data_IF_419305423184
#
_entry.id   IF_419305423184
#
_cell.length_a   1.000
_cell.length_b   1.000
_cell.length_c   1.000
_cell.angle_alpha   90.00
_cell.angle_beta   90.00
_cell.angle_gamma   90.00
#
_symmetry.space_group_name_H-M   'P 1'
#
loop_
_entity.id
_entity.type
_entity.pdbx_description
1 polymer ?
#
# COMPACT_ATOMS: atom_id res chain seq x y z
N UNK A 1 27.90 7.71 5.74
CA UNK A 1 28.77 8.26 4.62
C UNK A 1 29.14 7.13 3.03
N UNK A 2 29.98 6.95 4.15
CA UNK A 2 31.00 5.72 3.28
C UNK A 2 29.88 4.47 2.95
N UNK A 3 28.93 3.93 3.46
CA UNK A 3 28.83 2.68 3.21
C UNK A 3 27.96 3.11 2.16
N UNK A 4 26.51 4.20 1.98
CA UNK A 4 25.93 5.02 0.53
C UNK A 4 26.58 4.77 -0.35
N UNK A 5 28.20 5.62 -0.09
CA UNK A 5 28.96 5.39 -1.67
C UNK A 5 29.19 3.81 -2.18
N UNK A 6 29.49 3.04 -1.53
CA UNK A 6 29.65 1.49 -1.30
C UNK A 6 28.48 1.07 -1.48
N UNK A 7 27.00 1.50 -1.99
CA UNK A 7 25.82 1.19 -2.32
C UNK A 7 25.61 1.19 -3.05
N UNK A 8 25.81 2.81 -3.60
CA UNK A 8 24.57 3.43 -4.97
C UNK A 8 25.30 2.52 -6.25
N UNK A 9 27.05 1.97 -6.52
CA UNK A 9 26.94 1.15 -7.30
C UNK A 9 26.29 -0.32 -7.61
N UNK A 10 25.79 -1.02 -6.13
CA UNK A 10 25.32 -1.99 -6.36
C UNK A 10 23.75 -2.03 -6.55
N UNK A 11 23.09 -0.78 -6.11
CA UNK A 11 21.56 -0.69 -6.14
C UNK A 11 21.43 -0.13 -7.54
N UNK A 12 22.45 0.41 -8.59
CA UNK A 12 22.02 0.75 -9.63
C UNK A 12 22.49 -0.65 -10.84
N UNK A 13 23.51 -1.45 -10.11
CA UNK A 13 23.94 -2.55 -10.82
C UNK A 13 23.14 -3.40 -11.48
N UNK A 14 21.96 -3.61 -11.57
CA UNK A 14 21.02 -4.14 -12.34
C UNK A 14 19.36 -3.24 -11.64
N UNK A 15 18.52 -3.01 -12.96
CA UNK A 15 17.61 -2.21 -13.01
C UNK A 15 16.53 -2.67 -13.72
N UNK A 16 15.27 -2.45 -13.87
CA UNK A 16 14.57 -2.10 -14.41
C UNK A 16 13.56 -1.09 -15.06
N UNK A 17 13.19 -0.66 -16.25
CA UNK A 17 12.77 0.39 -16.31
C UNK A 17 11.44 0.66 -16.70
N UNK A 18 10.28 0.65 -16.19
CA UNK A 18 9.04 0.57 -16.61
C UNK A 18 8.73 2.81 -16.48
N UNK A 19 8.06 2.78 -17.75
CA UNK A 19 7.57 4.26 -17.78
C UNK A 19 6.32 4.58 -18.71
N UNK A 20 5.58 5.60 -17.89
CA UNK A 20 4.43 5.48 -18.09
C UNK A 20 4.06 7.19 -18.39
N UNK A 21 4.38 7.58 -19.54
CA UNK A 21 4.30 8.82 -20.17
C UNK A 21 2.27 9.49 -20.69
N UNK A 22 2.49 10.18 -20.11
CA UNK A 22 1.12 11.34 -20.18
C UNK A 22 0.72 12.97 -20.19
N UNK A 23 0.06 13.31 -21.59
CA UNK A 23 0.21 14.60 -21.49
C UNK A 23 0.52 14.96 -22.95
N UNK A 24 0.75 16.41 -23.20
CA UNK A 24 1.05 16.59 -24.73
C UNK A 24 2.11 16.95 -25.52
N UNK A 25 2.13 15.15 -25.38
CA UNK A 25 3.55 14.66 -26.29
C UNK A 25 3.20 13.64 -27.31
N UNK A 26 3.79 13.19 -28.08
CA UNK A 26 3.86 12.95 -29.30
C UNK A 26 4.43 11.33 -29.31
N UNK A 27 3.76 10.27 -29.69
CA UNK A 27 4.48 9.21 -29.57
C UNK A 27 6.26 9.06 -29.46
N UNK A 28 6.57 9.52 -30.63
CA UNK A 28 8.24 9.83 -30.95
C UNK A 28 8.68 10.88 -29.96
N UNK A 29 8.17 11.63 -29.08
CA UNK A 29 8.85 12.23 -28.61
C UNK A 29 8.71 11.25 -26.95
N UNK A 30 8.10 10.49 -26.85
CA UNK A 30 8.12 9.78 -25.77
C UNK A 30 9.23 8.58 -26.01
N UNK A 31 8.99 8.29 -27.33
CA UNK A 31 10.22 7.46 -27.50
C UNK A 31 11.32 8.02 -27.37
N UNK A 32 11.91 9.13 -27.24
CA UNK A 32 12.97 9.90 -27.65
C UNK A 32 13.36 9.84 -25.96
N UNK A 33 12.38 10.08 -25.18
CA UNK A 33 12.51 10.51 -23.45
C UNK A 33 12.81 9.03 -23.41
N UNK A 34 12.45 7.66 -23.55
CA UNK A 34 12.65 6.73 -22.91
C UNK A 34 14.03 6.45 -23.47
N UNK A 35 14.74 6.47 -24.74
CA UNK A 35 15.85 6.07 -24.85
C UNK A 35 16.85 7.20 -24.75
N UNK A 36 16.69 8.30 -24.22
CA UNK A 36 17.52 9.30 -23.78
C UNK A 36 17.95 8.13 -21.93
N UNK A 37 17.36 7.87 -21.22
CA UNK A 37 16.72 7.42 -20.25
C UNK A 37 18.09 5.87 -20.56
N UNK A 38 17.41 5.24 -21.51
CA UNK A 38 18.39 3.95 -21.88
C UNK A 38 19.58 3.97 -22.11
N UNK A 39 19.87 5.21 -22.86
CA UNK A 39 21.74 5.63 -23.38
C UNK A 39 21.80 6.15 -22.23
N UNK A 40 21.84 6.24 -21.13
CA UNK A 40 22.28 7.20 -20.01
C UNK A 40 22.58 5.77 -19.14
N UNK A 41 21.79 5.23 -19.07
CA UNK A 41 21.88 4.22 -17.97
C UNK A 41 22.25 2.66 -18.38
N UNK A 42 22.56 2.12 -19.78
CA UNK A 42 22.51 0.55 -19.99
C UNK A 42 23.67 0.63 -21.80
N UNK A 43 23.29 1.84 -22.69
CA UNK A 43 24.56 1.93 -23.68
C UNK A 43 26.08 2.44 -23.76
N UNK A 44 26.40 3.32 -22.04
CA UNK A 44 27.88 4.13 -22.17
C UNK A 44 28.51 3.21 -22.50
N UNK A 45 29.40 3.29 -22.52
CA UNK A 45 30.87 2.66 -23.04
C UNK A 45 31.90 1.99 -21.10
N UNK A 46 30.90 2.55 -19.95
CA UNK A 46 30.74 1.88 -19.35
C UNK A 46 29.73 1.95 -18.62
N UNK A 47 28.80 0.68 -18.81
CA UNK A 47 27.24 1.17 -18.42
C UNK A 47 26.96 0.70 -16.92
N UNK A 48 25.90 2.04 -16.63
CA UNK A 48 26.00 1.62 -14.79
C UNK A 48 24.89 0.67 -14.44
N UNK A 49 24.27 0.47 -15.17
CA UNK A 49 23.22 -0.61 -14.94
C UNK A 49 22.85 -1.87 -16.13
N UNK A 50 22.92 -2.61 -15.56
CA UNK A 50 22.12 -4.11 -16.74
C UNK A 50 21.08 -4.09 -16.20
N UNK A 51 20.40 -4.72 -17.35
CA UNK A 51 18.80 -5.68 -17.14
C UNK A 51 18.89 -6.67 -15.86
N UNK A 52 17.67 -6.70 -15.20
CA UNK A 52 17.65 -7.81 -14.13
C UNK A 52 16.83 -8.84 -15.22
N UNK A 53 16.83 -10.20 -14.70
CA UNK A 53 16.08 -11.41 -15.59
C UNK A 53 14.58 -10.93 -14.86
N UNK A 54 14.01 -12.02 -16.15
CA UNK A 54 12.86 -12.06 -15.51
C UNK A 54 12.32 -12.70 -14.32
N UNK A 55 13.39 -13.78 -13.85
CA UNK A 55 13.21 -14.26 -12.05
C UNK A 55 13.69 -13.40 -11.07
N UNK A 56 14.16 -12.27 -11.38
CA UNK A 56 14.15 -11.48 -10.28
C UNK A 56 13.42 -10.37 -10.48
N UNK A 57 12.58 -10.09 -11.40
CA UNK A 57 10.83 -9.32 -11.16
C UNK A 57 9.95 -9.58 -10.28
N UNK A 58 10.23 -9.71 -8.88
CA UNK A 58 9.71 -10.22 -7.94
C UNK A 58 8.45 -8.95 -7.76
N UNK A 59 7.01 -9.70 -7.37
CA UNK A 59 6.23 -8.56 -6.88
C UNK A 59 6.09 -9.23 -5.04
N UNK A 60 5.60 -7.96 -4.71
CA UNK A 60 4.99 -8.34 -3.52
C UNK A 60 3.60 -8.93 -3.07
N UNK A 61 3.84 -10.27 -2.18
CA UNK A 61 2.99 -10.66 -1.86
C UNK A 61 1.94 -10.37 -0.32
N UNK A 62 0.48 -10.84 -0.15
CA UNK A 62 0.14 -10.81 0.85
C UNK A 62 0.17 -12.00 1.50
N UNK A 63 0.07 -11.99 2.81
CA UNK A 63 -0.25 -13.01 3.45
C UNK A 63 -2.05 -13.76 3.65
N UNK A 64 -1.91 -15.09 3.09
CA UNK A 64 -3.91 -15.37 3.29
C UNK A 64 -4.09 -16.02 4.51
N UNK A 65 -4.72 -14.90 5.13
CA UNK A 65 -5.46 -15.24 6.10
C UNK A 65 -6.83 -16.44 6.28
N UNK A 66 -6.40 -17.09 7.28
CA UNK A 66 -7.05 -18.65 7.20
C UNK A 66 -8.80 -17.77 7.39
N UNK A 67 -10.07 -18.69 6.22
CA UNK A 67 -11.12 -17.86 6.65
C UNK A 67 -11.63 -18.53 7.72
N UNK A 68 -12.05 -18.20 8.52
CA UNK A 68 -12.95 -17.86 10.51
C UNK A 68 -11.94 -17.88 10.95
N UNK A 69 -10.68 -17.66 10.97
CA UNK A 69 -9.33 -17.35 11.75
C UNK A 69 -9.02 -16.12 12.11
N UNK A 70 -8.93 -15.55 13.27
CA UNK A 70 -9.10 -14.31 14.21
C UNK A 70 -7.22 -14.07 14.41
N UNK A 71 -6.36 -13.29 13.83
CA UNK A 71 -5.18 -13.11 13.89
C UNK A 71 -5.01 -11.41 14.79
N UNK A 72 -4.32 -11.62 16.02
CA UNK A 72 -4.25 -10.15 16.97
C UNK A 72 -2.95 -9.94 17.00
N UNK A 73 -2.91 -8.62 16.53
CA UNK A 73 -1.16 -7.81 17.12
C UNK A 73 -1.68 -7.05 18.06
N UNK A 74 -0.71 -7.03 19.07
CA UNK A 74 -0.91 -5.72 20.07
C UNK A 74 0.42 -5.06 20.27
N UNK A 75 0.32 -3.91 20.01
CA UNK A 75 1.35 -3.12 20.28
C UNK A 75 1.46 -1.65 21.16
N UNK A 76 2.55 -1.62 22.20
CA UNK A 76 2.27 -0.16 22.27
C UNK A 76 2.35 1.03 21.96
N UNK A 77 1.84 2.37 22.11
CA UNK A 77 1.96 3.03 21.45
C UNK A 77 3.31 4.05 21.81
N UNK A 78 3.79 4.33 20.10
CA UNK A 78 5.16 4.99 20.05
C UNK A 78 5.70 6.14 20.79
N UNK A 79 4.42 6.88 21.17
CA UNK A 79 4.44 8.21 22.10
C UNK A 79 3.69 7.68 23.31
N UNK A 80 4.33 7.84 24.70
CA UNK A 80 3.82 7.22 25.72
C UNK A 80 3.14 8.68 26.69
N UNK A 81 3.37 9.89 25.97
CA UNK A 81 2.15 10.78 26.56
C UNK A 81 0.60 10.52 25.71
N UNK A 82 1.14 10.00 24.79
CA UNK A 82 -0.44 9.90 23.83
C UNK A 82 -1.51 8.91 24.70
N UNK A 83 -2.43 9.47 25.78
CA UNK A 83 -3.09 8.81 26.50
C UNK A 83 -4.29 7.76 25.17
N UNK A 84 -4.36 8.19 23.97
CA UNK A 84 -5.16 7.26 22.84
C UNK A 84 -4.73 6.21 22.76
N UNK A 85 -5.43 5.43 22.46
CA UNK A 85 -5.48 3.92 22.30
C UNK A 85 -5.76 3.65 20.59
N UNK A 86 -5.27 3.02 19.75
CA UNK A 86 -5.88 2.57 18.25
C UNK A 86 -6.28 1.54 18.27
N UNK A 87 -7.32 0.81 17.07
CA UNK A 87 -7.71 0.00 16.49
C UNK A 87 -7.93 -0.03 14.86
N UNK A 88 -6.99 -1.05 14.39
CA UNK A 88 -6.95 -1.61 13.40
C UNK A 88 -7.58 -2.46 12.90
N UNK A 89 -9.08 -2.91 12.48
CA UNK A 89 -9.84 -4.39 12.24
C UNK A 89 -9.86 -4.62 10.98
N UNK A 90 -8.86 -5.55 10.33
CA UNK A 90 -8.77 -5.64 8.96
C UNK A 90 -9.32 -6.96 8.38
N UNK A 91 -10.32 -7.30 7.36
CA UNK A 91 -10.88 -8.03 7.14
C UNK A 91 -10.39 -8.62 5.16
N UNK A 92 -9.79 -9.30 4.99
CA UNK A 92 -9.17 -9.91 3.69
C UNK A 92 -10.43 -10.51 3.28
N UNK A 93 -10.31 -9.68 1.83
CA UNK A 93 -11.97 -10.22 1.02
C UNK A 93 -11.83 -11.53 0.41
N UNK A 94 -10.62 -11.03 -0.66
CA UNK A 94 -10.66 -11.66 -2.32
C UNK A 94 -9.19 -11.11 -2.66
N UNK A 95 -7.98 -11.82 -3.66
CA UNK A 95 -7.75 -11.38 -4.49
C UNK A 95 -8.35 -11.01 -5.95
N UNK A 96 -7.70 -10.15 -6.50
CA UNK A 96 -8.13 -8.81 -7.39
C UNK A 96 -8.75 -9.31 -8.85
N UNK A 97 -10.28 -9.15 -8.54
CA UNK A 97 -11.60 -9.70 -9.42
C UNK A 97 -12.28 -8.68 -9.53
N UNK A 98 -12.57 -8.59 -10.93
CA UNK A 98 -13.49 -7.26 -11.44
C UNK A 98 -14.44 -7.40 -10.49
N UNK A 99 -15.25 -8.32 -10.55
CA UNK A 99 -16.92 -8.51 -10.01
C UNK A 99 -16.76 -8.43 -8.29
N UNK A 100 -16.03 -9.14 -7.65
CA UNK A 100 -15.92 -8.94 -6.50
C UNK A 100 -15.08 -7.43 -6.13
N UNK A 101 -14.40 -6.85 -6.53
CA UNK A 101 -14.14 -5.54 -6.17
C UNK A 101 -15.51 -4.35 -6.34
N UNK A 102 -15.59 -4.49 -7.29
CA UNK A 102 -17.26 -3.76 -7.58
C UNK A 102 -18.41 -3.79 -6.25
N UNK A 103 -18.52 -5.26 -5.97
CA UNK A 103 -19.37 -5.13 -4.93
C UNK A 103 -18.57 -5.04 -3.32
N UNK A 104 -17.24 -4.96 -3.44
CA UNK A 104 -16.49 -4.73 -2.17
C UNK A 104 -16.85 -2.96 -2.16
N UNK A 105 -16.36 -2.24 -3.70
CA UNK A 105 -16.65 -0.99 -3.77
C UNK A 105 -18.19 -0.06 -3.16
N UNK A 106 -19.27 -1.25 -4.01
CA UNK A 106 -20.76 -0.95 -3.24
C UNK A 106 -20.81 -1.09 -1.64
N UNK A 107 -19.85 -1.90 -1.11
CA UNK A 107 -20.18 -2.48 -0.25
C UNK A 107 -19.50 -1.28 0.91
N UNK A 108 -18.65 -0.87 0.77
CA UNK A 108 -18.16 0.39 1.25
C UNK A 108 -18.45 1.58 1.02
N UNK A 109 -19.52 1.98 -0.17
CA UNK A 109 -20.14 2.83 -0.42
C UNK A 109 -21.49 3.05 0.42
N UNK A 110 -21.95 1.92 0.81
CA UNK A 110 -22.61 1.93 1.42
C UNK A 110 -22.94 1.48 3.38
N UNK A 111 -21.83 1.18 3.64
CA UNK A 111 -21.48 1.18 5.52
C UNK A 111 -20.61 2.52 5.66
N UNK A 112 -19.86 3.07 4.81
CA UNK A 112 -19.24 4.19 5.56
C UNK A 112 -20.16 4.98 6.00
N UNK A 113 -20.96 5.66 5.47
CA UNK A 113 -21.90 6.33 6.15
C UNK A 113 -22.63 6.27 7.68
N UNK A 114 -22.67 4.79 7.70
CA UNK A 114 -23.64 4.20 8.72
C UNK A 114 -22.55 3.87 9.94
N UNK A 115 -21.52 3.42 9.49
CA UNK A 115 -20.08 3.03 10.80
C UNK A 115 -19.58 4.90 11.00
N UNK A 116 -19.32 5.59 10.45
CA UNK A 116 -19.10 6.72 10.99
C UNK A 116 -20.21 7.55 11.62
N UNK A 117 -21.43 7.24 12.01
CA UNK A 117 -22.23 7.50 12.53
C UNK A 117 -22.32 6.88 13.78
N UNK A 118 -22.09 5.28 13.56
CA UNK A 118 -22.69 4.60 14.62
C UNK A 118 -20.92 4.63 15.77
N UNK A 119 -19.65 4.52 15.43
CA UNK A 119 -19.12 4.54 15.95
C UNK A 119 -18.68 6.04 16.62
N UNK A 120 -18.59 7.18 15.84
CA UNK A 120 -18.52 8.37 15.99
C UNK A 120 -19.55 9.41 17.00
N UNK A 121 -20.63 9.04 16.20
CA UNK A 121 -21.57 9.87 16.81
C UNK A 121 -22.51 9.27 18.11
N UNK A 122 -22.96 7.84 17.87
CA UNK A 122 -23.52 7.18 19.11
C UNK A 122 -22.82 6.77 19.66
N UNK A 123 -21.60 5.67 19.63
CA UNK A 123 -20.94 5.14 20.50
C UNK A 123 -19.57 6.01 21.06
N UNK A 124 -19.70 7.51 20.45
CA UNK A 124 -18.81 8.40 20.72
C UNK A 124 -17.35 7.75 20.90
N UNK A 125 -16.85 6.66 20.35
CA UNK A 125 -15.51 6.09 20.68
C UNK A 125 -14.39 6.90 20.42
N UNK A 126 -14.72 7.96 19.56
CA UNK A 126 -13.36 9.14 18.96
C UNK A 126 -13.67 9.88 17.82
N UNK A 127 -12.47 11.22 17.62
CA UNK A 127 -12.79 11.93 16.52
C UNK A 127 -12.50 11.05 15.15
N UNK A 128 -11.65 9.95 15.54
CA UNK A 128 -10.91 9.48 14.14
C UNK A 128 -11.66 7.96 14.16
N UNK A 129 -12.39 7.49 13.51
CA UNK A 129 -13.54 6.41 12.93
C UNK A 129 -13.67 6.46 11.53
N UNK A 130 -12.92 5.20 10.98
CA UNK A 130 -13.14 5.64 9.62
C UNK A 130 -13.45 3.86 9.03
N UNK A 131 -14.24 3.64 8.01
CA UNK A 131 -14.39 2.65 6.99
C UNK A 131 -13.90 2.83 5.99
N UNK A 132 -12.98 2.02 5.17
CA UNK A 132 -12.39 2.23 4.10
C UNK A 132 -12.04 0.40 3.30
N UNK A 133 -12.24 0.72 2.12
CA UNK A 133 -11.48 -0.61 1.42
C UNK A 133 -9.81 -0.33 1.31
N UNK A 134 -8.98 -1.43 1.59
CA UNK A 134 -7.51 -1.84 1.45
C UNK A 134 -7.47 -2.55 0.23
N UNK A 135 -6.39 -2.21 -0.34
CA UNK A 135 -5.73 -3.13 -1.49
C UNK A 135 -4.35 -3.47 -1.31
N UNK A 136 -3.50 -4.41 -1.37
CA UNK A 136 -1.79 -4.93 -1.00
C UNK A 136 -1.76 -5.48 -1.93
N UNK A 137 -1.30 -5.21 -2.60
CA UNK A 137 -0.38 -6.01 -3.96
C UNK A 137 -1.47 -6.75 -4.37
N UNK A 138 -2.64 -6.41 -4.71
CA UNK A 138 -3.66 -7.01 -5.42
C UNK A 138 -5.06 -7.87 -4.72
N UNK A 139 -4.23 -7.86 -3.40
CA UNK A 139 -5.45 -8.52 -2.68
C UNK A 139 -6.28 -7.01 -1.84
N UNK A 140 -7.78 -7.34 -1.93
CA UNK A 140 -8.72 -6.46 -1.35
C UNK A 140 -9.57 -6.69 0.06
N UNK A 141 -9.24 -5.70 0.80
CA UNK A 141 -10.35 -6.47 2.29
C UNK A 141 -11.03 -4.47 2.52
N UNK A 142 -12.01 -4.80 3.45
CA UNK A 142 -11.94 -3.98 4.66
C UNK A 142 -11.45 -3.53 5.73
N UNK A 143 -11.04 -2.54 5.84
CA UNK A 143 -10.52 -2.01 7.20
C UNK A 143 -11.28 -1.13 7.93
N UNK A 144 -11.06 -1.02 9.35
CA UNK A 144 -11.64 -0.63 10.59
C UNK A 144 -10.69 0.54 10.75
N UNK A 145 -10.57 2.20 11.20
CA UNK A 145 -9.91 2.48 11.90
C UNK A 145 -10.28 3.25 13.17
N UNK A 146 -10.00 2.99 14.11
CA UNK A 146 -10.39 4.08 15.73
C UNK A 146 -9.53 3.96 16.29
N UNK A 147 -9.33 5.26 16.36
CA UNK A 147 -8.69 5.86 17.68
C UNK A 147 -9.67 6.26 18.94
N UNK A 148 -9.23 5.93 19.93
CA UNK A 148 -9.97 5.75 21.25
C UNK A 148 -9.51 6.71 22.17
N UNK A 149 -9.68 7.49 23.63
CA UNK A 149 -9.28 8.10 24.45
C UNK A 149 -10.18 6.97 25.90
N UNK A 150 -11.09 6.78 25.17
CA UNK A 150 -12.21 5.97 26.34
C UNK A 150 -12.32 5.03 26.42
N UNK A 151 -11.65 4.07 25.17
CA UNK A 151 -11.92 2.27 25.21
C UNK A 151 -10.63 1.73 24.69
N UNK A 152 -9.89 1.10 25.43
CA UNK A 152 -8.86 -0.13 24.81
C UNK A 152 -9.33 -0.45 23.53
N UNK A 153 -8.13 -1.42 22.93
CA UNK A 153 -8.63 -1.75 21.67
C UNK A 153 -9.79 -3.46 22.03
N UNK A 154 -9.12 -3.97 23.27
CA UNK A 154 -9.91 -4.96 23.56
C UNK A 154 -11.41 -4.84 23.83
N UNK A 155 -12.23 -3.75 24.11
CA UNK A 155 -13.40 -3.65 24.53
C UNK A 155 -13.75 -2.64 23.58
N UNK A 156 -13.27 -2.46 22.44
CA UNK A 156 -13.96 -1.84 21.03
C UNK A 156 -14.57 -2.98 19.84
#
# INVERSE_FOLDING_TARGET
AQDLAKFVPVMLSRTFLECYIAGNVENNEAESMVKLIEDALFKDLKPICRPVFPSQQLTNRIVKLQEGKKYLYRQEGSNPSDENSALLHYIQVHQDEFSMNVKLELFNLVAKQATFHQLRTVEQLGYITSLSQRNDSGVYGVQFVIQSSVKGPGHI
#
